data_IF_997413511270
#
_entry.id   IF_997413511270
#
_cell.length_a   1.000
_cell.length_b   1.000
_cell.length_c   1.000
_cell.angle_alpha   90.00
_cell.angle_beta   90.00
_cell.angle_gamma   90.00
#
_symmetry.space_group_name_H-M   'P 1'
#
loop_
_entity.id
_entity.type
_entity.pdbx_description
1 polymer ?
#
# COMPACT_ATOMS: atom_id res chain seq x y z
N UNK A 1 -18.65 -13.77 0.58
CA UNK A 1 -18.03 -12.80 -0.66
C UNK A 1 -17.19 -13.17 -1.03
N UNK A 2 -15.82 -12.80 -0.78
CA UNK A 2 -14.16 -13.66 -1.30
C UNK A 2 -14.06 -15.15 -1.34
N UNK A 3 -14.12 -15.67 0.02
CA UNK A 3 -14.23 -17.86 -0.01
C UNK A 3 -15.25 -17.92 -0.90
N UNK A 4 -16.73 -17.41 -1.17
CA UNK A 4 -17.33 -18.04 -1.51
C UNK A 4 -17.65 -18.14 -3.02
N UNK A 5 -17.24 -17.12 -3.81
CA UNK A 5 -16.64 -16.59 -4.84
C UNK A 5 -15.39 -17.14 -5.36
N UNK A 6 -14.12 -17.68 -4.72
CA UNK A 6 -12.99 -18.68 -4.64
C UNK A 6 -13.67 -20.07 -4.90
N UNK A 7 -14.58 -20.27 -3.86
CA UNK A 7 -15.08 -21.84 -3.68
C UNK A 7 -16.07 -22.11 -5.38
N UNK A 8 -17.03 -21.54 -5.68
CA UNK A 8 -17.62 -21.16 -6.18
C UNK A 8 -16.80 -21.46 -8.40
N UNK A 9 -15.94 -21.46 -8.52
CA UNK A 9 -15.40 -21.37 -9.49
C UNK A 9 -14.36 -22.90 -9.55
N UNK A 10 -15.36 -23.14 -10.92
CA UNK A 10 -14.84 -25.08 -11.31
C UNK A 10 -13.21 -25.51 -11.25
N UNK A 11 -12.36 -23.88 -11.45
CA UNK A 11 -11.16 -24.63 -12.29
C UNK A 11 -10.55 -24.75 -10.74
N UNK A 12 -10.99 -23.31 -9.83
CA UNK A 12 -10.47 -23.21 -8.70
C UNK A 12 -10.18 -24.79 -7.56
N UNK A 13 -11.65 -25.12 -7.35
CA UNK A 13 -12.67 -26.36 -6.77
C UNK A 13 -11.71 -27.51 -7.33
N UNK A 14 -11.24 -27.65 -8.86
CA UNK A 14 -10.23 -28.36 -8.97
C UNK A 14 -9.31 -28.68 -8.23
N UNK A 15 -8.45 -27.58 -7.93
CA UNK A 15 -7.43 -27.36 -7.34
C UNK A 15 -7.09 -27.56 -6.14
N UNK A 16 -8.33 -27.43 -5.48
CA UNK A 16 -8.26 -26.88 -3.49
C UNK A 16 -9.14 -27.30 -2.93
N UNK A 17 -9.55 -28.14 -1.98
CA UNK A 17 -10.51 -28.61 -1.50
C UNK A 17 -11.06 -28.29 -0.08
N UNK A 18 -10.44 -26.97 0.03
CA UNK A 18 -10.70 -26.00 0.84
C UNK A 18 -10.49 -24.51 0.88
N UNK A 19 -10.95 -23.33 0.68
CA UNK A 19 -10.61 -21.90 0.92
C UNK A 19 -10.71 -21.47 2.28
N UNK A 20 -9.58 -20.50 3.10
CA UNK A 20 -9.24 -20.24 4.05
C UNK A 20 -9.04 -18.67 3.98
N UNK A 21 -9.66 -18.02 4.22
CA UNK A 21 -9.04 -17.03 4.26
C UNK A 21 -8.81 -16.22 5.76
N UNK A 22 -7.50 -15.91 5.76
CA UNK A 22 -6.95 -15.18 6.83
C UNK A 22 -6.67 -14.13 6.68
N UNK A 23 -7.89 -12.77 7.62
CA UNK A 23 -6.95 -11.57 7.66
C UNK A 23 -6.20 -11.09 8.69
N UNK A 24 -5.09 -10.25 8.61
CA UNK A 24 -3.90 -10.10 9.14
C UNK A 24 -4.45 -8.85 10.47
N UNK A 25 -4.02 -9.23 11.82
CA UNK A 25 -4.21 -7.90 12.62
C UNK A 25 -2.88 -6.78 12.36
N UNK A 26 -1.77 -7.13 11.79
CA UNK A 26 -1.03 -6.40 11.57
C UNK A 26 -0.30 -6.60 10.42
N UNK A 27 0.53 -5.55 9.65
CA UNK A 27 1.70 -5.87 8.28
C UNK A 27 2.08 -7.55 8.74
N UNK A 28 2.85 -7.43 9.97
CA UNK A 28 3.53 -8.80 10.80
C UNK A 28 3.19 -9.73 10.25
N UNK A 29 1.53 -9.96 10.74
CA UNK A 29 1.32 -11.20 10.64
C UNK A 29 1.17 -11.87 8.98
N UNK A 30 1.00 -10.94 7.99
CA UNK A 30 0.90 -11.05 6.50
C UNK A 30 2.69 -11.70 6.51
N UNK A 31 3.56 -10.59 6.51
CA UNK A 31 4.87 -10.92 6.34
C UNK A 31 5.37 -12.53 7.01
N UNK A 32 4.81 -13.21 8.23
CA UNK A 32 5.33 -14.70 8.37
C UNK A 32 4.71 -15.29 8.07
N UNK A 33 3.29 -15.22 6.73
CA UNK A 33 2.65 -16.07 6.30
C UNK A 33 3.23 -16.09 4.92
N UNK A 34 3.90 -14.89 4.25
CA UNK A 34 4.62 -14.75 3.13
C UNK A 34 6.09 -15.81 3.13
N UNK A 35 6.39 -14.89 4.32
CA UNK A 35 8.15 -15.78 5.03
C UNK A 35 8.00 -16.96 4.83
N UNK A 36 7.11 -17.86 5.27
CA UNK A 36 6.92 -18.99 5.67
C UNK A 36 6.32 -19.98 4.37
N UNK A 37 5.34 -19.06 3.03
CA UNK A 37 5.73 -19.79 2.01
C UNK A 37 4.10 -20.79 2.06
N UNK A 38 3.43 -20.82 3.29
CA UNK A 38 1.90 -21.12 3.51
C UNK A 38 0.48 -20.71 2.76
N UNK A 39 0.90 -19.33 2.01
CA UNK A 39 0.02 -19.25 1.96
C UNK A 39 -0.56 -19.46 0.10
N UNK A 40 -1.56 -19.49 -0.64
CA UNK A 40 -1.52 -20.00 -1.87
C UNK A 40 -1.87 -19.07 -2.97
N UNK A 41 -2.60 -17.61 -1.67
CA UNK A 41 -3.28 -16.60 -2.56
C UNK A 41 -2.98 -15.20 -1.33
N UNK A 42 -2.46 -14.13 -2.15
CA UNK A 42 -2.01 -13.36 -1.26
C UNK A 42 -2.36 -12.21 -1.40
N UNK A 43 -2.78 -10.82 -0.80
CA UNK A 43 -2.19 -9.42 -1.05
C UNK A 43 -1.51 -9.11 -0.13
N UNK A 44 -0.26 -8.42 -1.45
CA UNK A 44 0.42 -7.41 -0.41
C UNK A 44 1.29 -6.65 -1.12
N UNK A 45 2.38 -5.66 -0.33
CA UNK A 45 3.22 -5.31 -1.59
C UNK A 45 4.34 -5.94 -2.10
N UNK A 46 5.07 -5.39 -3.25
CA UNK A 46 5.95 -5.92 -3.67
C UNK A 46 7.38 -6.42 -2.87
N UNK A 47 7.59 -5.10 -2.60
CA UNK A 47 9.07 -4.91 -1.56
C UNK A 47 8.86 -6.09 -0.23
N UNK A 48 7.56 -6.64 0.01
CA UNK A 48 7.77 -7.77 1.29
C UNK A 48 7.88 -9.35 0.26
N UNK A 49 7.61 -9.69 -0.66
CA UNK A 49 7.77 -10.60 -1.92
C UNK A 49 9.43 -10.89 -2.07
N UNK A 50 9.57 -9.75 -2.62
CA UNK A 50 11.42 -9.51 -2.75
C UNK A 50 12.32 -9.71 -1.72
N UNK A 51 11.88 -8.73 -0.26
CA UNK A 51 12.43 -9.30 0.76
C UNK A 51 12.58 -10.25 1.41
N UNK A 52 11.87 -11.10 0.85
CA UNK A 52 11.73 -13.12 1.23
C UNK A 52 12.17 -13.73 0.11
N UNK A 53 12.56 -13.17 -1.15
CA UNK A 53 12.43 -13.82 -2.11
C UNK A 53 11.43 -15.18 -2.65
N UNK A 54 10.24 -14.64 -2.09
CA UNK A 54 9.37 -15.52 -1.93
C UNK A 54 8.64 -16.24 -3.38
N UNK A 55 9.28 -15.30 -4.63
CA UNK A 55 8.82 -15.65 -5.75
C UNK A 55 9.28 -16.52 -6.53
N UNK A 56 11.01 -16.43 -5.70
CA UNK A 56 11.47 -18.23 -6.50
C UNK A 56 11.92 -18.83 -5.26
N UNK A 57 11.24 -18.63 -4.17
CA UNK A 57 11.46 -19.78 -3.41
C UNK A 57 10.34 -20.78 -2.48
N UNK A 58 8.94 -19.66 -3.50
CA UNK A 58 7.65 -20.14 -2.71
C UNK A 58 6.87 -20.23 -4.40
N UNK A 59 7.80 -19.27 -5.01
CA UNK A 59 6.67 -19.79 -6.76
C UNK A 59 5.58 -18.35 -6.28
N UNK A 60 5.66 -17.20 -5.70
CA UNK A 60 4.86 -16.41 -5.41
C UNK A 60 4.85 -15.42 -6.89
N UNK A 61 4.02 -15.93 -7.51
CA UNK A 61 3.82 -14.96 -9.22
C UNK A 61 2.23 -14.19 -8.96
N UNK A 62 2.92 -12.96 -9.40
CA UNK A 62 2.04 -11.63 -9.53
C UNK A 62 1.04 -11.81 -10.39
N UNK A 63 -0.64 -11.45 -9.78
CA UNK A 63 -1.27 -11.89 -10.47
C UNK A 63 -2.13 -10.64 -10.98
N UNK A 64 -2.26 -9.64 -10.38
CA UNK A 64 -2.84 -8.31 -10.58
C UNK A 64 -2.18 -7.71 -9.85
N UNK A 65 -2.43 -6.34 -9.82
CA UNK A 65 -1.58 -5.03 -8.93
C UNK A 65 -2.51 -3.62 -9.25
N UNK A 66 -2.90 -2.81 -7.78
CA UNK A 66 -3.05 -1.72 -7.58
C UNK A 66 -1.81 -1.06 -8.71
N UNK A 67 -2.90 0.32 -8.57
CA UNK A 67 -1.16 1.51 -9.44
C UNK A 67 -0.39 1.85 -8.29
N UNK A 68 0.36 2.31 -8.73
CA UNK A 68 1.54 2.78 -7.32
C UNK A 68 0.94 4.05 -7.27
N UNK A 69 1.73 4.66 -6.18
CA UNK A 69 0.74 6.14 -5.67
C UNK A 69 2.74 6.74 -5.02
N UNK A 70 2.15 7.90 -5.20
CA UNK A 70 3.15 8.90 -4.80
C UNK A 70 2.96 9.32 -3.01
N UNK A 71 4.24 9.56 -2.46
CA UNK A 71 3.96 10.20 -1.24
C UNK A 71 4.38 11.39 -1.49
N UNK A 72 3.72 12.09 -0.32
CA UNK A 72 3.99 13.50 -0.40
C UNK A 72 4.08 14.07 1.02
N UNK A 73 5.00 15.37 1.29
CA UNK A 73 4.71 16.21 1.91
C UNK A 73 3.78 17.30 2.04
N UNK A 74 2.52 17.68 2.97
CA UNK A 74 1.60 18.69 2.18
C UNK A 74 1.39 19.01 3.46
N UNK A 75 0.78 20.78 2.75
CA UNK A 75 0.97 21.91 3.20
C UNK A 75 0.04 22.70 2.90
N UNK A 76 -0.93 23.43 3.21
CA UNK A 76 -1.67 24.53 3.47
C UNK A 76 -1.50 25.94 2.86
N UNK A 77 -0.11 26.35 2.80
CA UNK A 77 0.28 27.75 2.28
C UNK A 77 0.85 27.96 1.16
N UNK A 78 1.63 27.06 1.60
CA UNK A 78 3.37 27.07 0.39
C UNK A 78 4.00 25.54 0.28
N UNK A 79 4.98 25.45 -0.72
CA UNK A 79 5.52 24.24 -0.72
C UNK A 79 6.25 24.07 -0.19
N UNK A 80 6.61 22.96 1.02
CA UNK A 80 7.03 22.30 1.68
C UNK A 80 8.77 21.84 0.46
N UNK A 81 9.63 22.66 1.00
CA UNK A 81 11.04 22.54 0.59
C UNK A 81 11.95 21.48 1.57
N UNK A 82 12.35 20.52 0.70
CA UNK A 82 13.35 19.36 1.38
C UNK A 82 14.81 19.82 1.79
N UNK A 83 14.90 20.96 2.34
CA UNK A 83 15.84 21.45 2.65
C UNK A 83 15.78 21.26 4.56
N UNK A 84 17.37 21.60 5.02
CA UNK A 84 17.01 21.30 6.69
C UNK A 84 16.75 22.87 7.22
N UNK A 85 16.68 23.92 6.81
CA UNK A 85 16.77 25.24 7.19
C UNK A 85 15.04 25.43 6.99
N UNK A 86 14.33 24.78 6.34
CA UNK A 86 13.02 24.87 6.05
C UNK A 86 11.93 24.39 7.14
N UNK A 87 12.73 23.06 7.13
CA UNK A 87 11.90 21.88 8.16
C UNK A 87 12.04 22.14 9.58
N UNK A 88 13.18 22.75 9.80
CA UNK A 88 13.69 22.96 11.31
C UNK A 88 12.35 24.22 11.62
N UNK A 89 12.16 24.13 12.34
CA UNK A 89 10.73 25.20 13.81
C UNK A 89 9.46 24.57 13.04
N UNK A 90 9.34 23.46 12.02
CA UNK A 90 7.79 23.06 11.74
C UNK A 90 7.18 22.07 12.35
N UNK A 91 6.46 22.18 12.17
CA UNK A 91 5.64 20.46 12.51
C UNK A 91 5.32 19.76 11.91
N UNK A 92 5.71 18.50 11.72
CA UNK A 92 5.23 17.25 10.62
C UNK A 92 4.69 16.17 11.48
N UNK A 93 3.22 16.43 10.93
CA UNK A 93 2.30 14.72 11.30
C UNK A 93 2.34 13.92 10.28
N UNK A 94 2.96 12.44 10.99
CA UNK A 94 3.22 11.43 10.48
C UNK A 94 2.45 10.49 11.05
N UNK A 95 2.17 9.06 10.86
CA UNK A 95 1.59 8.08 10.98
C UNK A 95 2.08 7.45 12.03
N UNK A 96 1.37 7.18 12.94
CA UNK A 96 1.88 6.21 14.51
C UNK A 96 2.05 4.94 13.91
N UNK A 97 1.58 3.97 13.05
CA UNK A 97 1.60 2.74 12.46
C UNK A 97 3.33 3.04 11.41
N UNK A 98 4.24 2.12 11.99
CA UNK A 98 5.50 2.32 11.31
C UNK A 98 5.62 1.61 10.45
N UNK A 99 4.86 0.85 9.43
CA UNK A 99 4.77 -0.09 8.06
C UNK A 99 4.43 0.92 7.40
N UNK A 100 3.63 1.81 7.51
CA UNK A 100 2.84 2.88 6.76
C UNK A 100 3.93 3.57 6.16
N UNK A 101 4.10 2.95 4.24
CA UNK A 101 5.05 3.62 3.64
C UNK A 101 4.93 5.34 2.85
N UNK A 102 4.03 5.81 3.37
CA UNK A 102 3.80 7.16 2.60
C UNK A 102 3.46 7.88 3.95
N UNK A 103 3.34 7.23 4.95
CA UNK A 103 2.97 8.47 6.21
C UNK A 103 3.82 8.14 7.25
N UNK A 104 5.00 7.46 7.29
CA UNK A 104 5.85 7.26 8.10
C UNK A 104 6.96 6.97 7.64
N UNK A 105 7.42 5.36 6.85
CA UNK A 105 8.85 4.85 6.31
C UNK A 105 9.41 5.98 5.39
N UNK A 106 8.52 6.80 4.19
CA UNK A 106 9.00 7.60 2.89
C UNK A 106 9.45 9.08 3.86
N UNK A 107 8.77 9.88 4.57
CA UNK A 107 8.92 10.90 5.45
C UNK A 107 10.63 10.73 6.39
N UNK A 108 10.30 10.18 6.93
CA UNK A 108 11.50 9.62 8.18
C UNK A 108 12.77 8.90 7.43
N UNK A 109 12.69 8.33 6.22
CA UNK A 109 13.77 8.08 5.82
C UNK A 109 13.93 9.80 4.75
N UNK A 110 13.38 10.46 4.08
CA UNK A 110 13.50 12.00 3.55
C UNK A 110 14.12 12.91 4.57
N UNK A 111 13.49 12.78 6.27
CA UNK A 111 14.02 13.63 6.92
C UNK A 111 15.90 13.41 7.69
N UNK A 112 15.79 11.75 7.41
CA UNK A 112 17.24 11.34 8.10
C UNK A 112 18.05 12.04 7.02
N UNK A 113 17.58 11.92 5.59
CA UNK A 113 18.91 12.19 4.29
C UNK A 113 19.46 13.31 4.33
N UNK A 114 18.38 14.49 4.93
CA UNK A 114 18.90 15.70 4.93
C UNK A 114 19.52 15.81 6.43
N UNK A 115 19.62 14.64 7.17
CA UNK A 115 20.42 14.97 8.67
C UNK A 115 19.78 15.86 9.61
N UNK A 116 18.48 15.29 9.51
CA UNK A 116 17.37 15.66 10.27
C UNK A 116 16.56 14.66 11.21
N UNK A 117 16.16 14.89 12.34
CA UNK A 117 15.94 13.45 13.01
C UNK A 117 14.78 13.89 13.74
N UNK A 118 14.38 13.02 14.70
CA UNK A 118 12.52 13.21 15.76
C UNK A 118 13.16 13.97 17.20
N UNK A 119 14.68 14.46 17.12
CA UNK A 119 15.31 15.29 18.24
C UNK A 119 15.35 16.55 17.64
N UNK A 120 14.96 17.19 16.92
CA UNK A 120 15.50 18.53 16.16
C UNK A 120 14.19 18.86 15.23
N UNK A 121 13.36 18.04 14.57
CA UNK A 121 11.86 18.38 14.12
C UNK A 121 11.01 18.12 14.98
N UNK A 122 9.84 18.20 15.52
CA UNK A 122 8.50 18.75 15.86
C UNK A 122 7.55 17.42 14.85
N UNK A 123 8.20 16.22 15.54
CA UNK A 123 7.24 15.41 14.60
C UNK A 123 6.04 14.86 15.72
N UNK A 124 4.58 14.97 15.14
CA UNK A 124 3.72 14.30 15.90
C UNK A 124 3.10 13.04 14.96
N UNK A 125 2.26 12.36 15.85
CA UNK A 125 1.92 10.95 15.19
C UNK A 125 0.15 11.14 15.56
N UNK A 126 -0.39 10.48 14.20
CA UNK A 126 -1.87 10.60 14.22
C UNK A 126 -2.20 9.28 14.06
N UNK A 127 -3.39 8.53 13.75
CA UNK A 127 -3.61 7.41 14.30
C UNK A 127 -4.17 6.81 12.39
N UNK A 128 -4.87 8.15 11.53
CA UNK A 128 -5.00 8.10 10.42
C UNK A 128 -4.75 9.32 9.32
N UNK A 129 -4.47 8.96 8.10
CA UNK A 129 -4.57 9.86 6.86
C UNK A 129 -5.82 11.15 7.37
N UNK A 130 -7.02 10.57 7.73
CA UNK A 130 -8.09 11.35 7.77
C UNK A 130 -7.29 12.35 8.87
N UNK A 131 -7.13 11.84 10.31
CA UNK A 131 -6.73 12.88 11.24
C UNK A 131 -5.74 13.73 10.60
N UNK A 132 -4.76 13.35 10.21
CA UNK A 132 -3.80 13.96 9.78
C UNK A 132 -4.16 15.52 8.58
N UNK A 133 -4.70 14.80 7.93
CA UNK A 133 -5.83 16.24 7.26
C UNK A 133 -6.77 17.30 8.12
N UNK A 134 -7.03 16.31 8.81
CA UNK A 134 -8.15 17.14 10.02
C UNK A 134 -7.07 18.34 10.82
N UNK A 135 -6.08 17.87 11.20
CA UNK A 135 -5.49 18.22 11.97
C UNK A 135 -4.50 19.51 10.51
N UNK A 136 -3.96 19.39 9.27
CA UNK A 136 -3.39 20.10 8.96
C UNK A 136 -4.54 21.39 8.61
N UNK A 137 -5.63 20.82 8.20
CA UNK A 137 -6.30 22.17 8.32
C UNK A 137 -6.99 22.58 9.15
N UNK A 138 -6.91 22.36 10.58
CA UNK A 138 -7.27 23.01 11.81
C UNK A 138 -5.54 24.39 11.92
N UNK A 139 -4.87 23.98 11.05
CA UNK A 139 -3.80 24.54 11.53
C UNK A 139 -3.20 23.99 12.91
N UNK A 140 -3.18 23.03 13.61
CA UNK A 140 -2.69 22.17 14.16
C UNK A 140 -1.16 21.71 14.23
N UNK A 141 -1.10 21.47 12.83
CA UNK A 141 0.07 20.99 12.15
C UNK A 141 0.43 22.13 10.91
N UNK A 142 1.91 22.10 10.68
CA UNK A 142 2.58 22.89 9.67
C UNK A 142 2.70 22.10 8.36
N UNK A 143 2.62 20.33 8.05
CA UNK A 143 3.20 20.10 7.15
C UNK A 143 2.65 18.24 7.90
N UNK A 144 1.91 17.66 6.85
CA UNK A 144 1.45 16.28 7.06
C UNK A 144 2.38 15.51 5.61
N UNK A 145 2.65 14.00 5.92
CA UNK A 145 3.04 12.80 5.49
C UNK A 145 1.70 12.08 4.99
N UNK A 146 1.92 11.92 3.72
CA UNK A 146 0.12 10.82 2.88
C UNK A 146 0.46 10.84 1.40
N UNK A 147 -0.14 9.87 0.80
CA UNK A 147 -0.62 10.02 -0.60
C UNK A 147 -1.49 11.00 -1.10
N UNK A 148 -1.64 10.93 -2.04
CA UNK A 148 -2.61 12.55 -2.48
C UNK A 148 -3.86 12.17 -2.89
N UNK A 149 -5.18 12.09 -1.98
CA UNK A 149 -6.48 11.51 -2.02
C UNK A 149 -7.10 12.33 -3.34
N UNK A 150 -8.41 11.71 -3.72
CA UNK A 150 -9.09 12.27 -5.12
C UNK A 150 -9.82 14.14 -4.23
N UNK A 151 -10.27 13.47 -3.10
CA UNK A 151 -11.09 14.42 -1.96
C UNK A 151 -9.66 15.53 -1.81
N UNK A 152 -8.33 15.53 -1.88
CA UNK A 152 -7.62 16.52 -1.38
C UNK A 152 -7.76 17.77 -2.32
N UNK A 153 -8.09 17.71 -3.49
CA UNK A 153 -8.32 18.87 -4.57
C UNK A 153 -9.39 19.70 -4.04
N UNK A 154 -10.28 19.50 -3.01
CA UNK A 154 -11.56 19.78 -2.55
C UNK A 154 -10.94 21.37 -1.23
N UNK A 155 -9.99 20.69 -0.45
CA UNK A 155 -9.42 21.46 0.75
C UNK A 155 -7.72 21.90 0.31
N UNK A 156 -7.15 21.39 -0.88
CA UNK A 156 -5.71 21.44 -0.66
C UNK A 156 -5.52 21.58 -2.29
N UNK A 157 -3.90 22.77 -2.58
CA UNK A 157 -3.53 22.31 -3.34
C UNK A 157 -2.44 21.96 -3.93
N UNK A 158 -2.32 20.82 -4.33
CA UNK A 158 -1.45 19.98 -5.47
C UNK A 158 -0.02 20.79 -5.67
N UNK A 159 -0.07 22.01 -5.66
CA UNK A 159 1.17 23.19 -5.98
C UNK A 159 1.67 23.02 -4.31
N UNK A 160 0.95 23.08 -3.18
CA UNK A 160 1.30 22.92 -2.18
C UNK A 160 2.06 21.51 -1.42
N UNK A 161 2.14 20.69 -2.41
CA UNK A 161 2.46 19.32 -2.23
C UNK A 161 4.03 18.66 -2.90
N UNK A 162 4.54 18.39 -1.73
CA UNK A 162 5.89 18.01 -2.39
C UNK A 162 6.29 16.46 -2.55
N UNK A 163 6.46 15.94 -4.03
CA UNK A 163 6.62 14.54 -3.87
C UNK A 163 7.95 14.29 -3.17
N UNK A 164 7.50 13.31 -2.07
CA UNK A 164 8.76 12.88 -1.27
C UNK A 164 9.74 11.05 -2.61
N UNK A 165 8.44 10.21 -2.83
CA UNK A 165 8.62 9.50 -3.86
C UNK A 165 7.20 9.21 -4.59
N UNK A 166 8.06 8.88 -5.83
CA UNK A 166 7.00 9.17 -6.88
C UNK A 166 6.12 7.15 -6.67
N UNK A 167 6.91 6.21 -6.58
CA UNK A 167 6.35 4.68 -7.02
C UNK A 167 6.87 4.12 -6.02
N UNK A 168 5.71 4.89 -5.36
CA UNK A 168 5.21 3.44 -3.85
C UNK A 168 4.37 2.37 -4.30
N UNK A 169 4.82 1.04 -4.17
CA UNK A 169 3.81 0.27 -4.51
C UNK A 169 2.62 -0.12 -4.02
N UNK A 170 2.05 -0.07 -5.13
CA UNK A 170 0.46 -0.29 -4.21
C UNK A 170 0.58 -1.85 -4.24
N UNK A 171 -0.45 -2.00 -3.92
CA UNK A 171 -1.10 -3.46 -3.24
C UNK A 171 -1.16 -4.36 -4.50
N UNK A 172 -0.60 -6.22 -4.21
CA UNK A 172 -0.20 -6.61 -5.08
C UNK A 172 -0.92 -8.38 -5.03
N UNK A 173 -1.72 -8.80 -5.93
CA UNK A 173 -2.20 -10.07 -5.87
C UNK A 173 -1.23 -10.91 -6.16
N UNK A 174 -0.75 -11.94 -5.16
CA UNK A 174 0.39 -13.44 -5.69
C UNK A 174 -0.17 -14.41 -5.59
N UNK A 175 -0.28 -14.75 -6.40
CA UNK A 175 -0.51 -16.81 -6.11
C UNK A 175 0.80 -17.40 -6.39
N UNK A 176 0.61 -18.40 -5.39
CA UNK A 176 1.56 -19.56 -5.66
C UNK A 176 1.18 -20.55 -6.23
N UNK A 177 2.49 -20.71 -7.62
CA UNK A 177 2.70 -21.46 -8.87
C UNK A 177 3.63 -22.17 -8.87
N UNK A 178 3.22 -23.59 -8.54
CA UNK A 178 4.44 -24.78 -8.57
C UNK A 178 4.89 -25.30 -9.71
N UNK A 179 3.99 -24.95 -11.14
CA UNK A 179 3.57 -25.49 -12.15
C UNK A 179 2.94 -24.40 -13.08
N UNK A 180 3.21 -24.22 -14.23
CA UNK A 180 2.91 -23.50 -15.24
C UNK A 180 0.81 -23.63 -15.36
N UNK A 181 0.60 -24.00 -14.31
CA UNK A 181 -1.15 -23.99 -14.50
C UNK A 181 -1.94 -22.64 -14.88
N UNK A 182 -1.85 -22.28 -16.44
CA UNK A 182 -2.46 -21.25 -17.02
C UNK A 182 -4.18 -21.42 -16.33
N UNK A 183 -4.95 -22.23 -16.57
CA UNK A 183 -5.90 -22.33 -16.05
C UNK A 183 -6.56 -22.06 -14.76
N UNK A 184 -5.34 -22.01 -13.76
CA UNK A 184 -5.76 -21.66 -12.25
C UNK A 184 -5.47 -20.17 -12.49
N UNK A 185 -4.39 -19.79 -13.11
CA UNK A 185 -3.76 -18.29 -13.10
C UNK A 185 -4.88 -17.74 -13.41
N UNK A 186 -5.25 -17.99 -14.58
CA UNK A 186 -7.01 -17.33 -15.72
C UNK A 186 -7.87 -17.24 -14.60
N UNK A 187 -8.57 -18.56 -14.08
CA UNK A 187 -9.38 -18.64 -13.24
C UNK A 187 -9.35 -17.82 -11.98
N UNK A 188 -8.14 -17.74 -10.80
CA UNK A 188 -7.64 -16.92 -10.19
C UNK A 188 -7.81 -15.36 -10.08
N UNK A 189 -7.26 -14.90 -11.71
CA UNK A 189 -7.54 -13.68 -11.79
C UNK A 189 -8.64 -12.99 -12.65
N UNK A 190 -9.56 -13.83 -12.70
CA UNK A 190 -10.66 -13.56 -12.75
C UNK A 190 -11.83 -13.12 -11.58
N UNK A 191 -11.29 -14.14 -10.99
CA UNK A 191 -12.24 -14.19 -9.80
C UNK A 191 -11.59 -12.83 -8.70
N UNK A 192 -10.62 -12.36 -8.56
CA UNK A 192 -9.62 -11.35 -7.77
C UNK A 192 -10.14 -10.07 -8.49
N UNK A 193 -10.53 -9.99 -10.09
CA UNK A 193 -10.96 -8.89 -10.58
C UNK A 193 -12.34 -8.61 -10.39
N UNK A 194 -13.51 -9.78 -9.87
CA UNK A 194 -14.46 -9.72 -9.77
C UNK A 194 -15.05 -9.66 -8.20
N UNK A 195 -14.43 -9.39 -7.38
CA UNK A 195 -13.66 -9.07 -6.40
C UNK A 195 -13.60 -7.31 -5.83
N UNK A 196 -12.19 -7.37 -6.55
CA UNK A 196 -12.49 -5.79 -6.68
C UNK A 196 -13.60 -5.46 -7.27
N UNK A 197 -14.14 -4.93 -8.66
CA UNK A 197 -15.28 -4.40 -9.39
C UNK A 197 -16.31 -4.54 -7.92
N UNK A 198 -16.42 -4.89 -7.42
CA UNK A 198 -17.86 -5.81 -6.34
C UNK A 198 -17.40 -4.94 -5.54
N UNK A 199 -16.30 -4.41 -5.03
CA UNK A 199 -15.92 -3.58 -4.29
C UNK A 199 -16.21 -1.93 -3.46
N UNK A 200 -17.27 -1.25 -2.74
CA UNK A 200 -17.99 -0.33 -2.52
C UNK A 200 -16.70 0.89 -3.16
N UNK A 201 -15.71 0.90 -2.29
CA UNK A 201 -14.54 1.75 -2.20
C UNK A 201 -14.20 1.43 -4.06
N UNK A 202 -14.07 3.16 -4.45
CA UNK A 202 -13.58 3.08 -5.87
C UNK A 202 -11.89 2.64 -6.13
N UNK A 203 -10.81 2.96 -5.01
CA UNK A 203 -9.69 2.51 -5.16
C UNK A 203 -9.40 0.66 -5.46
N UNK A 204 -10.43 0.19 -4.42
CA UNK A 204 -10.34 -1.26 -5.30
C UNK A 204 -10.43 -1.63 -6.66
N UNK A 205 -11.45 -0.92 -7.29
CA UNK A 205 -11.70 -0.92 -8.43
C UNK A 205 -10.16 -0.61 -9.48
N UNK A 206 -9.27 0.12 -9.10
CA UNK A 206 -7.90 0.62 -10.12
C UNK A 206 -7.02 -0.89 -10.59
N UNK A 207 -7.80 -2.04 -10.40
CA UNK A 207 -6.87 -2.91 -9.82
C UNK A 207 -6.69 -3.23 -11.99
N UNK A 208 -5.15 -3.50 -12.06
CA UNK A 208 -4.77 -4.24 -13.22
C UNK A 208 -4.13 -5.75 -13.30
N UNK A 209 -4.90 -6.28 -14.38
CA UNK A 209 -4.55 -7.60 -14.49
C UNK A 209 -3.04 -8.01 -15.14
N UNK A 210 -2.03 -8.93 -15.00
CA UNK A 210 -0.72 -9.72 -15.49
C UNK A 210 -1.19 -10.66 -16.17
N UNK A 211 -0.49 -9.93 -17.58
CA UNK A 211 -0.84 -10.45 -18.94
C UNK A 211 -0.68 -12.46 -19.03
N UNK A 212 -0.79 -13.28 -19.84
CA UNK A 212 -1.04 -14.62 -19.74
C UNK A 212 -2.22 -15.68 -20.19
N UNK A 213 -3.50 -14.78 -19.79
CA UNK A 213 -4.95 -15.16 -19.95
C UNK A 213 -5.47 -14.87 -21.69
N UNK A 214 -4.71 -15.65 -22.53
CA UNK A 214 -4.75 -15.88 -23.81
C UNK A 214 -5.65 -17.11 -24.05
#
# INVERSE_FOLDING_TARGET
MASERLCDDKIIKRQYGEVKVTIGQSDYDTFRYINHGVVNLALVKSNVVDAFGADQIYGLTKLASHPDYSAFFIALRERPLLSKEYLLGKSIGLLDYPSSRSGHIVPKTVIQNIGLSDSNVNIVYYSSHQELRRALLAGEIDIISSYWAEEDSENFSKNYATPLQEDVSGMQWYLKMLTQNTDLFCAMQTVVNEIAMSHPRPYYKTITLEEGCN
#
